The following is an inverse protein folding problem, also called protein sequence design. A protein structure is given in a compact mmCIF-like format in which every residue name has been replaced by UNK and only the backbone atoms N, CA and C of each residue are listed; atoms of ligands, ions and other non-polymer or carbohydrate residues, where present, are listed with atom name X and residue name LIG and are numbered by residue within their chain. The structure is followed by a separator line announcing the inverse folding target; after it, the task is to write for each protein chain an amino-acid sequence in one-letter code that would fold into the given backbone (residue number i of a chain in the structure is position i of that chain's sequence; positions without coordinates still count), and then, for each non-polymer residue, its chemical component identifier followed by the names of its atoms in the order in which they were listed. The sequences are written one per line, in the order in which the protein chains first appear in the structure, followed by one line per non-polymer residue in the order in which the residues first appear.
data_IF_818450345255
#
_entry.id   IF_818450345255
#
_cell.length_a   1.000
_cell.length_b   1.000
_cell.length_c   1.000
_cell.angle_alpha   90.00
_cell.angle_beta   90.00
_cell.angle_gamma   90.00
#
_symmetry.space_group_name_H-M   'P 1'
#
loop_
_entity.id
_entity.type
_entity.pdbx_description
1 polymer ?
#
# COMPACT_ATOMS: atom_id res chain seq x y z
N UNK A 1 -4.59 0.94 19.64
CA UNK A 1 -5.77 1.27 18.13
C UNK A 1 -5.01 2.58 18.32
N UNK A 2 -5.26 2.70 16.54
CA UNK A 2 -5.26 4.05 16.05
C UNK A 2 -6.50 4.50 15.89
N UNK A 3 -7.65 4.07 16.18
CA UNK A 3 -9.02 4.71 16.20
C UNK A 3 -9.31 4.62 14.45
N UNK A 4 -8.88 3.39 14.33
CA UNK A 4 -8.95 2.89 12.38
C UNK A 4 -10.12 1.84 12.67
N UNK A 5 -11.59 1.78 11.97
CA UNK A 5 -12.29 0.96 11.76
C UNK A 5 -12.86 1.31 10.75
N UNK A 6 -13.22 -0.28 10.16
CA UNK A 6 -13.89 -0.56 8.73
C UNK A 6 -15.67 -0.69 9.35
N UNK A 7 -16.12 -0.36 8.07
CA UNK A 7 -17.55 -1.48 7.91
C UNK A 7 -17.58 -2.90 7.66
N UNK A 8 -18.81 -3.39 7.78
CA UNK A 8 -18.29 -5.20 7.83
C UNK A 8 -18.26 -5.62 6.25
N UNK A 9 -18.52 -5.06 5.57
CA UNK A 9 -18.01 -4.95 3.95
C UNK A 9 -16.66 -5.47 3.77
N UNK A 10 -15.71 -4.39 4.43
CA UNK A 10 -14.52 -5.31 4.18
C UNK A 10 -13.45 -6.44 4.23
N UNK A 11 -12.66 -7.03 3.96
CA UNK A 11 -11.95 -7.91 3.99
C UNK A 11 -10.74 -7.62 3.68
N UNK A 12 -9.28 -8.45 4.34
CA UNK A 12 -8.17 -8.83 3.60
C UNK A 12 -8.13 -9.85 3.13
N UNK A 13 -7.58 -9.80 1.65
CA UNK A 13 -7.43 -11.04 1.19
C UNK A 13 -6.29 -11.53 0.64
N UNK A 14 -5.47 -12.28 0.92
CA UNK A 14 -4.76 -13.31 0.75
C UNK A 14 -4.05 -13.84 -0.64
N UNK A 15 -3.54 -13.39 -1.72
CA UNK A 15 -3.00 -14.02 -2.68
C UNK A 15 -2.90 -15.50 -2.40
N UNK A 16 -3.83 -16.25 -3.76
CA UNK A 16 -4.15 -17.40 -3.25
C UNK A 16 -2.65 -18.42 -3.82
N UNK A 17 -1.37 -17.77 -4.33
CA UNK A 17 0.21 -18.67 -4.92
C UNK A 17 0.61 -18.11 -2.84
N UNK A 18 -0.21 -17.78 -2.00
CA UNK A 18 0.52 -17.28 -1.15
C UNK A 18 -0.53 -18.12 -0.14
N UNK A 19 -1.02 -19.43 -0.18
CA UNK A 19 -2.17 -20.00 0.51
C UNK A 19 -3.45 -19.42 0.92
N UNK A 20 -3.87 -18.14 0.57
CA UNK A 20 -4.99 -17.51 0.28
C UNK A 20 -6.13 -18.07 -0.44
N UNK A 21 -7.23 -16.98 -0.95
CA UNK A 21 -7.95 -17.20 -1.83
C UNK A 21 -8.03 -16.11 -2.87
N UNK A 22 -7.42 -15.04 -2.42
CA UNK A 22 -7.02 -13.99 -3.41
C UNK A 22 -6.71 -13.70 -5.38
N UNK A 23 -7.16 -13.22 -6.07
CA UNK A 23 -7.47 -13.08 -7.51
C UNK A 23 -6.79 -12.32 -7.65
N UNK A 24 -5.57 -11.81 -6.83
CA UNK A 24 -4.38 -10.81 -6.95
C UNK A 24 -3.16 -11.26 -7.55
N UNK A 25 -1.94 -10.31 -7.70
CA UNK A 25 -0.40 -10.76 -7.97
C UNK A 25 0.18 -9.46 -8.15
N UNK A 26 1.22 -9.74 -7.85
CA UNK A 26 2.66 -8.23 -7.74
C UNK A 26 1.67 -7.51 -6.81
N UNK A 27 1.26 -7.42 -5.56
CA UNK A 27 0.81 -6.53 -4.70
C UNK A 27 2.04 -5.69 -4.45
N UNK A 28 1.93 -4.61 -4.06
CA UNK A 28 3.30 -3.52 -3.25
C UNK A 28 3.36 -4.27 -2.10
N UNK A 29 2.92 -4.70 -1.34
CA UNK A 29 2.93 -5.12 -0.13
C UNK A 29 3.26 -6.76 -0.04
N UNK A 30 3.32 -7.46 -1.10
CA UNK A 30 3.76 -8.90 -1.60
C UNK A 30 1.78 -9.82 -1.77
N UNK A 31 1.40 -10.14 -0.40
CA UNK A 31 0.92 -10.94 -0.54
C UNK A 31 -0.75 -11.02 0.27
N UNK A 32 -0.37 -9.49 0.89
CA UNK A 32 -2.27 -9.34 1.44
C UNK A 32 -2.80 -7.83 0.91
N UNK A 33 -3.61 -7.57 0.47
CA UNK A 33 -5.06 -6.50 -0.08
C UNK A 33 -5.78 -6.46 0.97
N UNK A 34 -6.43 -5.05 0.91
CA UNK A 34 -7.53 -4.74 1.31
C UNK A 34 -8.52 -4.59 0.34
N UNK A 35 -10.12 -5.45 0.68
CA UNK A 35 -10.65 -5.42 -0.80
C UNK A 35 -12.20 -5.49 0.05
N UNK A 36 -13.87 -5.16 -0.81
CA UNK A 36 -14.58 -4.96 -0.37
C UNK A 36 -15.90 -5.92 -0.91
N UNK A 37 -16.71 -6.45 -0.75
CA UNK A 37 -17.15 -7.60 -1.01
C UNK A 37 -18.27 -6.64 -1.84
N UNK A 38 -19.28 -6.16 -0.64
CA UNK A 38 -20.88 -5.73 -1.05
C UNK A 38 -21.02 -4.90 -0.17
N UNK A 39 -21.72 -3.76 -0.19
CA UNK A 39 -22.77 -2.53 1.15
C UNK A 39 -22.85 -1.88 0.29
N UNK A 40 -23.97 -0.78 0.91
CA UNK A 40 -23.89 0.86 0.25
C UNK A 40 -23.11 1.72 1.06
N UNK A 41 -22.22 1.23 2.04
CA UNK A 41 -21.57 1.94 2.73
C UNK A 41 -20.12 0.97 3.35
N UNK A 42 -19.37 1.42 2.65
CA UNK A 42 -17.53 0.41 2.15
C UNK A 42 -16.61 2.13 2.54
N UNK A 43 -16.61 1.90 4.23
CA UNK A 43 -16.11 3.09 4.57
C UNK A 43 -14.85 2.25 5.48
N UNK A 44 -13.84 3.16 5.40
CA UNK A 44 -12.74 3.30 6.47
C UNK A 44 -12.80 4.59 6.87
N UNK A 45 -13.00 4.16 8.76
CA UNK A 45 -13.55 4.82 9.60
C UNK A 45 -12.13 5.48 9.98
N UNK A 46 -12.06 6.78 10.91
CA UNK A 46 -10.59 7.28 11.69
C UNK A 46 -11.02 8.35 12.84
N UNK A 47 -11.33 7.78 14.02
CA UNK A 47 -12.22 8.47 14.83
C UNK A 47 -11.21 9.52 15.36
N UNK A 48 -9.98 9.77 15.84
CA UNK A 48 -8.99 10.71 15.15
C UNK A 48 -8.83 12.11 14.67
N UNK A 49 -9.85 11.50 13.19
CA UNK A 49 -9.22 12.52 12.03
C UNK A 49 -7.82 11.97 11.48
N UNK A 50 -7.97 12.79 10.29
CA UNK A 50 -6.37 12.71 9.50
C UNK A 50 -6.56 13.77 8.46
N UNK A 51 -5.42 14.68 8.48
CA UNK A 51 -4.98 15.51 7.32
C UNK A 51 -3.50 15.04 6.51
N UNK A 52 -3.87 16.75 5.40
CA UNK A 52 -2.44 16.53 4.53
C UNK A 52 -3.07 15.89 3.67
N UNK A 53 -3.50 14.36 3.24
CA UNK A 53 -3.62 13.88 1.70
C UNK A 53 -4.11 12.44 2.63
N UNK A 54 -4.43 11.82 1.16
CA UNK A 54 -4.49 10.28 1.45
C UNK A 54 -3.56 9.42 -0.17
N UNK A 55 -3.52 8.03 0.37
CA UNK A 55 -3.10 7.83 -0.89
C UNK A 55 -2.84 6.44 -0.49
N UNK A 56 -2.94 5.38 -1.49
CA UNK A 56 -3.13 3.81 -1.81
C UNK A 56 -2.43 3.59 -3.33
N UNK A 57 -2.13 2.35 -3.61
CA UNK A 57 -2.18 1.35 -4.75
C UNK A 57 -3.33 0.89 -4.57
N UNK A 58 -4.09 0.71 -5.93
CA UNK A 58 -4.88 -0.12 -6.42
C UNK A 58 -4.99 -0.81 -7.31
N UNK A 59 -5.75 -1.86 -7.88
CA UNK A 59 -5.97 -2.85 -9.04
C UNK A 59 -7.85 -2.58 -9.38
N UNK A 60 -7.68 -2.25 -10.20
CA UNK A 60 -8.98 -2.04 -10.49
C UNK A 60 -9.86 -2.80 -12.02
N UNK A 61 -11.18 -3.45 -11.74
CA UNK A 61 -11.58 -3.91 -12.78
C UNK A 61 -12.50 -2.89 -13.86
N UNK A 62 -12.85 -2.04 -13.23
CA UNK A 62 -13.83 -0.60 -13.29
C UNK A 62 -13.59 0.67 -12.86
N UNK A 63 -14.03 1.42 -14.13
CA UNK A 63 -14.09 3.15 -13.38
C UNK A 63 -14.39 3.25 -11.84
N UNK A 64 -14.09 4.20 -11.33
CA UNK A 64 -14.62 4.20 -10.17
C UNK A 64 -14.07 5.78 -9.45
N UNK A 65 -14.57 5.75 -8.29
CA UNK A 65 -13.74 6.81 -7.38
C UNK A 65 -13.99 6.59 -5.70
N UNK A 66 -13.04 7.04 -5.13
CA UNK A 66 -12.64 6.45 -3.71
C UNK A 66 -12.60 8.23 -2.97
N UNK A 67 -13.50 8.18 -2.22
CA UNK A 67 -13.97 9.80 -1.53
C UNK A 67 -13.30 10.01 0.01
N UNK A 68 -12.88 11.03 -0.20
CA UNK A 68 -12.61 11.61 1.41
C UNK A 68 -13.36 12.58 1.82
N UNK A 69 -13.78 12.25 2.89
CA UNK A 69 -15.05 12.65 3.73
C UNK A 69 -14.50 13.38 5.34
N UNK A 70 -15.07 14.90 5.72
CA UNK A 70 -14.73 15.22 6.57
C UNK A 70 -15.33 14.77 7.80
N UNK A 71 -16.69 13.99 8.06
CA UNK A 71 -17.57 13.22 8.98
C UNK A 71 -16.72 11.63 8.62
N UNK A 72 -17.51 10.88 9.87
CA UNK A 72 -17.32 9.42 10.06
C UNK A 72 -18.49 9.14 8.67
N UNK A 73 -18.69 7.59 8.16
CA UNK A 73 -19.43 6.70 7.82
C UNK A 73 -19.85 7.54 6.05
N UNK A 74 -18.86 8.24 5.42
CA UNK A 74 -18.72 8.71 4.28
C UNK A 74 -19.83 10.73 4.28
N UNK A 75 -19.97 10.99 5.59
CA UNK A 75 -20.72 12.01 6.00
C UNK A 75 -19.65 13.76 5.84
N UNK A 76 -20.47 14.21 5.99
CA UNK A 76 -20.08 15.69 6.08
C UNK A 76 -19.47 16.48 4.79
N UNK A 77 -18.60 16.91 4.86
CA UNK A 77 -17.75 17.55 3.56
C UNK A 77 -17.25 17.05 2.47
N UNK A 78 -17.33 16.66 1.73
CA UNK A 78 -16.28 15.86 0.74
C UNK A 78 -15.35 16.87 0.27
N UNK A 79 -13.66 15.96 1.07
CA UNK A 79 -12.77 17.05 1.08
C UNK A 79 -11.64 16.88 -0.20
N UNK A 80 -11.78 15.66 -1.11
CA UNK A 80 -11.10 15.48 -2.23
C UNK A 80 -12.01 14.07 -2.44
N UNK A 81 -11.31 13.78 -3.94
CA UNK A 81 -11.64 12.35 -4.62
C UNK A 81 -10.74 12.12 -5.08
N UNK A 82 -10.73 10.77 -5.94
CA UNK A 82 -9.61 10.01 -6.05
C UNK A 82 -10.54 9.24 -7.16
N UNK A 83 -10.12 9.54 -8.74
CA UNK A 83 -10.77 8.80 -9.91
C UNK A 83 -9.65 7.33 -9.90
N UNK A 84 -10.26 6.54 -10.59
CA UNK A 84 -9.85 5.00 -10.62
C UNK A 84 -10.13 5.05 -11.89
N UNK A 85 -8.90 4.26 -12.92
CA UNK A 85 -9.09 3.53 -13.93
C UNK A 85 -9.45 2.01 -13.48
N UNK A 86 -10.28 1.08 -15.28
CA UNK A 86 -10.14 0.17 -15.04
C UNK A 86 -8.72 -0.27 -15.55
N UNK A 87 -8.18 -0.67 -15.09
CA UNK A 87 -6.59 -1.17 -15.50
C UNK A 87 -6.26 -2.31 -15.22
N UNK A 88 -6.23 -3.17 -14.09
CA UNK A 88 -6.01 -4.36 -13.24
C UNK A 88 -5.20 -5.62 -13.97
N UNK A 89 -5.70 -5.66 -15.53
CA UNK A 89 -4.84 -6.89 -16.23
C UNK A 89 -3.90 -6.08 -17.04
N UNK A 90 -3.64 -4.65 -17.63
CA UNK A 90 -2.66 -3.87 -17.84
C UNK A 90 -1.10 -5.02 -17.93
N UNK A 91 -1.01 -4.80 -18.70
CA UNK A 91 0.76 -5.59 -18.86
C UNK A 91 1.14 -6.59 -18.10
N UNK A 92 -0.13 -7.34 -17.54
CA UNK A 92 0.04 -8.79 -16.59
C UNK A 92 1.72 -9.40 -17.24
N UNK A 93 1.81 -9.96 -16.77
CA UNK A 93 2.90 -11.59 -16.72
C UNK A 93 1.94 -12.10 -17.61
N UNK A 94 3.08 -12.91 -18.85
CA UNK A 94 2.15 -13.80 -19.68
C UNK A 94 1.91 -15.25 -18.73
N UNK A 95 0.63 -15.00 -18.76
CA UNK A 95 0.17 -16.29 -17.75
C UNK A 95 0.91 -17.64 -17.61
N UNK A 96 1.30 -17.97 -16.18
CA UNK A 96 2.34 -18.96 -15.93
C UNK A 96 1.20 -20.05 -15.23
N UNK A 97 0.77 -21.32 -15.47
CA UNK A 97 0.37 -22.66 -14.46
C UNK A 97 0.71 -22.43 -12.89
N UNK A 98 1.81 -21.36 -12.83
CA UNK A 98 1.83 -21.52 -10.90
C UNK A 98 1.58 -19.67 -10.85
N UNK A 99 0.70 -19.05 -11.69
CA UNK A 99 0.46 -17.44 -11.17
C UNK A 99 -0.65 -17.56 -11.83
N UNK A 100 -1.45 -16.90 -10.84
CA UNK A 100 -3.28 -17.16 -10.63
C UNK A 100 -3.75 -15.79 -10.76
N UNK A 101 -3.52 -14.99 -10.31
CA UNK A 101 -4.07 -13.44 -9.75
C UNK A 101 -4.29 -12.59 -11.34
N UNK A 102 -5.66 -12.44 -11.58
CA UNK A 102 -5.63 -11.37 -12.62
C UNK A 102 -5.76 -10.05 -12.21
N UNK A 103 -5.51 -9.80 -10.97
CA UNK A 103 -5.29 -8.27 -10.44
C UNK A 103 -4.07 -8.12 -10.47
N UNK A 104 -3.29 -7.96 -11.30
CA UNK A 104 -1.78 -8.07 -11.39
C UNK A 104 -1.12 -6.74 -11.46
N UNK A 105 -2.08 -5.56 -11.79
CA UNK A 105 -1.47 -4.03 -12.44
C UNK A 105 -2.06 -2.78 -10.81
N UNK A 106 -0.99 -2.33 -10.45
CA UNK A 106 -1.25 -1.67 -9.49
C UNK A 106 -0.89 -0.26 -9.76
N UNK A 107 -1.56 0.68 -9.51
CA UNK A 107 -1.53 1.90 -9.49
C UNK A 107 -1.24 2.58 -8.24
N UNK A 108 -0.44 3.78 -8.09
CA UNK A 108 0.11 4.42 -7.14
C UNK A 108 -0.92 5.34 -7.59
N UNK A 109 -1.47 5.86 -6.07
CA UNK A 109 -2.50 7.38 -6.28
C UNK A 109 -2.70 7.40 -5.23
N UNK A 110 -2.53 8.88 -4.88
CA UNK A 110 -3.32 10.16 -3.65
C UNK A 110 -3.33 11.78 -4.27
N UNK A 111 -3.77 12.11 -2.92
CA UNK A 111 -4.42 12.96 -3.25
C UNK A 111 -3.92 14.16 -1.53
N UNK A 112 -3.74 15.52 -1.81
CA UNK A 112 -3.72 16.54 -0.83
C UNK A 112 -5.57 17.04 -1.18
N UNK A 113 -5.64 17.40 0.65
CA UNK A 113 -6.77 17.48 1.04
C UNK A 113 -6.48 18.71 1.80
N UNK A 114 -7.31 19.62 2.09
CA UNK A 114 -7.65 20.93 3.52
C UNK A 114 -8.74 20.58 4.46
N UNK A 115 -7.90 20.44 5.69
CA UNK A 115 -9.06 20.33 6.66
C UNK A 115 -9.05 18.74 7.24
N UNK A 116 -9.98 18.78 8.12
CA UNK A 116 -9.94 16.83 8.79
C UNK A 116 -10.32 15.88 7.94
N UNK A 117 -10.12 15.30 7.60
CA UNK A 117 -10.81 13.80 7.07
C UNK A 117 -11.19 12.89 8.14
N UNK A 118 -12.24 12.22 8.27
CA UNK A 118 -12.28 11.11 9.06
C UNK A 118 -12.90 9.73 8.77
N UNK A 119 -13.14 9.69 7.68
CA UNK A 119 -13.69 8.54 6.83
C UNK A 119 -13.33 8.88 5.16
N UNK A 120 -12.93 7.11 4.85
CA UNK A 120 -12.51 7.24 3.52
C UNK A 120 -13.84 6.50 2.46
N UNK A 121 -14.58 6.35 1.67
CA UNK A 121 -15.80 5.82 1.04
C UNK A 121 -15.20 5.35 -0.18
N UNK A 122 -15.40 4.11 0.42
CA UNK A 122 -15.01 2.79 -1.24
C UNK A 122 -16.46 2.14 -1.84
N UNK A 123 -17.75 2.41 -1.77
CA UNK A 123 -18.58 2.12 -2.00
C UNK A 123 -18.79 2.01 -3.62
N UNK A 124 -18.60 2.62 -4.12
CA UNK A 124 -18.32 2.74 -5.65
C UNK A 124 -17.15 1.34 -6.15
N UNK A 125 -16.48 0.93 -6.01
CA UNK A 125 -15.66 -0.19 -5.95
C UNK A 125 -16.09 -1.48 -5.25
N UNK A 126 -16.95 -1.69 -4.93
CA UNK A 126 -17.47 -3.05 -4.22
C UNK A 126 -17.32 -4.26 -5.27
N UNK A 127 -16.73 -5.43 -4.96
CA UNK A 127 -16.02 -6.85 -5.31
C UNK A 127 -15.16 -6.64 -7.04
N UNK A 128 -14.46 -5.43 -7.37
CA UNK A 128 -14.12 -4.64 -8.58
C UNK A 128 -12.99 -3.75 -8.22
N UNK A 129 -12.28 -3.59 -6.94
CA UNK A 129 -11.05 -3.44 -6.85
C UNK A 129 -10.39 -3.96 -5.37
N UNK A 130 -9.23 -4.15 -5.69
CA UNK A 130 -8.39 -4.39 -4.66
C UNK A 130 -7.63 -3.14 -4.20
N UNK A 131 -7.11 -2.80 -2.50
CA UNK A 131 -6.34 -1.86 -2.34
C UNK A 131 -5.06 -1.70 -1.46
N UNK A 132 -3.91 -1.77 -1.56
CA UNK A 132 -2.99 -1.97 -1.13
C UNK A 132 -2.53 -0.57 -0.60
N UNK A 133 -1.04 -0.88 0.65
CA UNK A 133 -0.27 0.44 1.11
C UNK A 133 -1.42 1.15 1.58
N UNK A 134 -2.59 1.52 1.58
CA UNK A 134 -3.23 2.26 2.31
C UNK A 134 -2.45 3.33 3.69
N UNK A 135 -2.02 4.26 3.00
CA UNK A 135 -1.68 5.55 3.68
C UNK A 135 -2.19 6.57 3.95
N UNK A 136 -2.87 7.21 5.22
CA UNK A 136 -3.14 8.38 6.06
C UNK A 136 -2.48 9.72 6.15
N UNK A 137 -2.33 10.79 5.63
CA UNK A 137 -1.72 11.57 6.28
C UNK A 137 -0.66 12.24 5.51
N UNK A 138 -1.04 11.35 3.75
CA UNK A 138 0.29 11.89 2.80
C UNK A 138 -0.21 11.18 1.40
N UNK A 139 -0.44 12.05 0.40
CA UNK A 139 -0.35 12.01 -0.77
C UNK A 139 0.04 10.47 -1.62
N UNK A 140 1.32 10.42 -0.90
CA UNK A 140 2.34 9.22 -1.82
C UNK A 140 1.80 7.98 -0.98
N UNK A 141 1.64 6.90 -1.46
CA UNK A 141 1.41 5.49 -0.67
C UNK A 141 3.25 5.21 -0.05
N UNK A 142 2.96 4.54 1.05
CA UNK A 142 4.16 4.11 1.55
C UNK A 142 4.81 2.63 0.57
N UNK A 143 6.14 2.78 0.32
CA UNK A 143 6.91 1.97 -0.36
C UNK A 143 7.09 0.92 0.38
N UNK A 144 6.75 -0.21 1.31
CA UNK A 144 7.38 -1.14 1.76
C UNK A 144 8.42 -1.56 1.70
N UNK A 145 9.79 -1.06 1.31
CA UNK A 145 11.09 -1.53 1.21
C UNK A 145 11.97 -0.38 2.05
N UNK A 146 11.81 -0.24 3.24
CA UNK A 146 13.15 0.31 3.86
C UNK A 146 14.31 -0.71 2.91
N UNK A 147 15.17 0.28 2.34
CA UNK A 147 16.32 -0.35 1.85
C UNK A 147 16.77 -1.71 2.67
N UNK A 148 17.15 -2.58 2.84
CA UNK A 148 18.07 -3.42 3.80
C UNK A 148 18.82 -2.37 4.73
N UNK A 149 19.16 -2.28 5.71
CA UNK A 149 20.17 -1.75 6.66
C UNK A 149 21.40 -3.01 5.78
N UNK A 150 20.98 -4.04 5.89
CA UNK A 150 21.86 -4.98 4.92
C UNK A 150 23.04 -4.59 4.26
N UNK A 151 22.97 -3.35 3.65
CA UNK A 151 23.47 -2.63 2.20
C UNK A 151 24.32 -1.50 3.51
N UNK A 152 23.71 -0.89 4.70
CA UNK A 152 24.64 -0.05 5.85
C UNK A 152 25.35 -1.23 6.47
N UNK A 153 25.10 -2.22 6.67
CA UNK A 153 25.91 -3.22 7.47
C UNK A 153 26.94 -3.80 6.73
N UNK A 154 26.66 -4.05 5.61
CA UNK A 154 27.51 -4.64 4.21
C UNK A 154 28.69 -3.69 3.81
N UNK A 155 28.33 -2.32 3.42
CA UNK A 155 29.15 -1.06 3.48
C UNK A 155 30.16 -0.52 5.05
N UNK A 156 29.69 -0.73 5.91
CA UNK A 156 30.41 -0.84 7.26
C UNK A 156 30.89 -1.70 7.25
N UNK A 157 30.68 -2.83 7.45
CA UNK A 157 31.51 -4.28 7.35
C UNK A 157 33.00 -4.43 6.17
N UNK A 158 32.89 -3.86 4.99
CA UNK A 158 33.71 -3.93 4.21
C UNK A 158 34.43 -2.82 4.81
N UNK A 159 34.37 -1.39 5.12
CA UNK A 159 35.09 -0.31 5.53
C UNK A 159 35.88 -0.58 6.57
N UNK A 160 35.30 -1.18 7.73
CA UNK A 160 35.92 -2.19 9.04
C UNK A 160 37.11 -2.85 8.89
N UNK A 161 36.59 -4.34 7.73
CA UNK A 161 37.58 -4.99 7.49
C UNK A 161 38.85 -4.18 6.89
N UNK A 162 38.56 -3.07 5.81
CA UNK A 162 39.84 -2.54 5.34
C UNK A 162 40.73 -2.12 6.11
N UNK A 163 40.26 -1.29 7.19
CA UNK A 163 40.86 -0.28 8.21
C UNK A 163 41.57 -1.25 9.26
N UNK A 164 41.05 -2.09 9.51
CA UNK A 164 41.65 -3.60 10.37
C UNK A 164 42.86 -3.78 9.59
N UNK A 165 43.32 -4.14 8.41
CA UNK A 165 43.51 -4.79 7.60
C UNK A 165 45.01 -3.52 6.83
N UNK A 166 44.60 -2.29 6.98
CA UNK A 166 45.69 -1.34 6.72
C UNK A 166 46.46 -0.95 8.37
N UNK A 167 45.66 -1.25 9.49
CA UNK A 167 46.45 -0.87 10.71
C UNK A 167 47.55 -2.27 11.13
N UNK A 168 47.54 -3.20 10.29
CA UNK A 168 48.32 -4.38 10.53
C UNK A 168 49.33 -4.27 9.92
N UNK A 169 49.27 -3.93 8.91
CA UNK A 169 50.11 -3.62 7.25
C UNK A 169 51.38 -2.58 8.13
N UNK A 170 51.00 -1.60 8.68
CA UNK A 170 51.21 -0.89 8.98
C UNK A 170 52.31 -1.29 11.02
N UNK A 171 52.11 -2.02 11.55
CA UNK A 171 52.47 -2.97 12.27
C UNK A 171 54.16 -3.43 12.18
N UNK A 172 54.05 -4.57 10.86
CA UNK A 172 54.79 -4.98 10.52
C UNK A 172 55.68 -4.20 9.92
N UNK A 173 55.57 -2.90 9.52
CA UNK A 173 56.66 -2.23 9.42
C UNK A 173 57.54 -1.78 9.94
N UNK A 174 57.40 -1.60 11.44
CA UNK A 174 58.21 -1.06 12.70
C UNK A 174 59.08 -2.07 13.44
N UNK A 175 59.17 -3.32 13.13
CA UNK A 175 60.30 -4.64 13.49
C UNK A 175 61.46 -4.46 12.76
#
# INVERSE_FOLDING_TARGET
NLGVSFTSGALAVIDADDGGTGNIENNPSGSTVAFFLSGSELTMNVLSGFTTGFSFFYSSSTAAAVNVWSGLNGTGILLASLNLNAQFDQNCPPYDPGRTGAFCNWTAIGVLFAGTAQSVDFAGVANQTAFDNITLASNVPGSVVPEPISIVLLGSGLAGVAAARRRRRRQTDEE
#
